data_IF_206051812078
#
_entry.id   IF_206051812078
#
_cell.length_a   1.000
_cell.length_b   1.000
_cell.length_c   1.000
_cell.angle_alpha   90.00
_cell.angle_beta   90.00
_cell.angle_gamma   90.00
#
_symmetry.space_group_name_H-M   'P 1'
#
loop_
_entity.id
_entity.type
_entity.pdbx_description
1 polymer ?
#
# COMPACT_ATOMS: atom_id res chain seq x y z
N UNK A 1 54.55 -2.54 -10.96
CA UNK A 1 53.15 -2.42 -11.17
C UNK A 1 52.82 -2.98 -10.19
N UNK A 2 51.99 -2.62 -9.68
CA UNK A 2 51.10 -2.20 -8.19
C UNK A 2 50.67 -3.91 -8.28
N UNK A 3 50.55 -4.41 -6.89
CA UNK A 3 50.04 -5.14 -6.05
C UNK A 3 48.42 -4.69 -5.85
N UNK A 4 47.60 -5.36 -6.74
CA UNK A 4 46.62 -4.67 -6.76
C UNK A 4 45.66 -5.75 -5.53
N UNK A 5 45.95 -5.05 -4.30
CA UNK A 5 44.87 -5.42 -3.70
C UNK A 5 44.00 -6.43 -3.88
N UNK A 6 43.64 -7.80 -3.97
CA UNK A 6 42.32 -8.78 -4.77
C UNK A 6 41.52 -8.86 -2.97
N UNK A 7 41.07 -7.20 -2.85
CA UNK A 7 40.24 -7.51 -1.76
C UNK A 7 39.02 -9.21 -2.00
N UNK A 8 39.43 -9.88 -1.02
CA UNK A 8 38.46 -10.79 -1.14
C UNK A 8 37.05 -10.40 -1.59
N UNK A 9 36.31 -10.77 -2.68
CA UNK A 9 35.21 -10.57 -2.99
C UNK A 9 33.83 -10.54 -1.96
N UNK A 10 33.40 -9.70 -0.96
CA UNK A 10 32.64 -9.59 0.01
C UNK A 10 31.43 -10.46 -0.82
N UNK A 11 30.64 -11.66 -0.10
CA UNK A 11 30.04 -12.74 -0.17
C UNK A 11 28.63 -12.20 0.17
N UNK A 12 27.59 -12.00 -0.75
CA UNK A 12 26.27 -11.87 -0.29
C UNK A 12 25.19 -13.21 -0.22
N UNK A 13 24.29 -12.62 0.31
CA UNK A 13 23.79 -14.10 0.90
C UNK A 13 22.06 -12.95 0.70
N UNK A 14 21.16 -13.88 -0.14
CA UNK A 14 19.89 -13.37 -0.49
C UNK A 14 19.03 -14.10 0.30
N UNK A 15 18.26 -14.01 1.12
CA UNK A 15 17.09 -14.50 1.54
C UNK A 15 15.89 -14.05 0.80
N UNK A 16 15.53 -15.25 0.25
CA UNK A 16 13.75 -14.89 -0.33
C UNK A 16 12.75 -15.90 0.16
N UNK A 17 11.74 -15.09 -0.27
CA UNK A 17 10.38 -15.48 0.64
C UNK A 17 9.66 -16.16 -1.01
N UNK A 18 8.67 -16.48 -0.89
CA UNK A 18 7.52 -17.08 -2.14
C UNK A 18 7.03 -16.41 -3.05
N UNK A 19 7.02 -15.09 -2.46
CA UNK A 19 6.13 -13.89 -3.30
C UNK A 19 6.72 -12.51 -4.45
N UNK A 20 6.56 -11.82 -4.71
CA UNK A 20 7.20 -11.30 -5.76
C UNK A 20 8.84 -10.24 -5.27
N UNK A 21 8.94 -10.01 -4.25
CA UNK A 21 9.87 -9.50 -3.07
C UNK A 21 11.09 -10.61 -3.04
N UNK A 22 10.77 -11.85 -3.05
CA UNK A 22 11.52 -12.96 -3.26
C UNK A 22 11.95 -13.26 -4.93
N UNK A 23 11.15 -12.82 -5.90
CA UNK A 23 11.33 -12.49 -7.05
C UNK A 23 12.54 -10.87 -7.73
N UNK A 24 12.31 -10.13 -6.85
CA UNK A 24 13.15 -9.07 -6.94
C UNK A 24 14.44 -9.87 -6.43
N UNK A 25 14.54 -10.35 -5.42
CA UNK A 25 16.02 -10.99 -4.84
C UNK A 25 16.69 -11.60 -5.40
N UNK A 26 16.25 -12.53 -6.64
CA UNK A 26 16.83 -13.42 -7.28
C UNK A 26 17.38 -12.55 -9.25
N UNK A 27 16.09 -11.30 -9.09
CA UNK A 27 16.86 -10.45 -9.88
C UNK A 27 18.00 -9.71 -9.54
N UNK A 28 17.87 -9.20 -8.30
CA UNK A 28 19.58 -8.72 -7.25
C UNK A 28 20.65 -9.43 -7.89
N UNK A 29 20.14 -11.14 -7.63
CA UNK A 29 21.17 -12.12 -7.56
C UNK A 29 21.83 -12.27 -9.06
N UNK A 30 20.99 -12.67 -9.98
CA UNK A 30 21.60 -11.93 -11.32
C UNK A 30 22.53 -10.70 -11.26
N UNK A 31 22.32 -9.55 -11.54
CA UNK A 31 22.99 -8.33 -11.43
C UNK A 31 24.51 -8.43 -10.49
N UNK A 32 24.61 -8.94 -9.34
CA UNK A 32 25.98 -9.69 -8.35
C UNK A 32 26.29 -10.16 -9.00
N UNK A 33 26.01 -11.28 -9.62
CA UNK A 33 26.70 -12.72 -10.09
C UNK A 33 27.61 -11.90 -11.52
N UNK A 34 26.70 -11.00 -12.29
CA UNK A 34 27.27 -11.09 -13.39
C UNK A 34 28.53 -9.51 -13.11
N UNK A 35 28.52 -9.10 -11.95
CA UNK A 35 29.45 -8.05 -11.61
C UNK A 35 30.08 -9.12 -10.90
N UNK A 36 30.40 -10.82 -10.62
CA UNK A 36 31.55 -11.57 -10.18
C UNK A 36 31.54 -11.52 -8.51
N UNK A 37 30.40 -11.12 -7.99
CA UNK A 37 30.34 -11.38 -6.46
C UNK A 37 29.81 -12.92 -6.37
N UNK A 38 30.25 -13.39 -5.25
CA UNK A 38 29.85 -14.69 -4.56
C UNK A 38 28.37 -14.28 -4.12
N UNK A 39 27.63 -15.12 -4.71
CA UNK A 39 25.86 -15.02 -3.99
C UNK A 39 25.32 -16.46 -3.75
N UNK A 40 24.81 -16.37 -2.56
CA UNK A 40 24.33 -17.73 -1.58
C UNK A 40 22.78 -17.39 -1.71
N UNK A 41 22.11 -17.96 -2.22
CA UNK A 41 20.59 -17.60 -2.17
C UNK A 41 19.92 -18.54 -0.95
N UNK A 42 19.46 -18.19 -0.16
CA UNK A 42 18.29 -18.89 1.06
C UNK A 42 16.44 -18.69 0.69
N UNK A 43 16.42 -19.93 0.43
CA UNK A 43 15.04 -19.70 -0.03
C UNK A 43 14.45 -20.25 1.11
N UNK A 44 13.13 -19.92 1.78
CA UNK A 44 12.47 -20.29 2.94
C UNK A 44 11.34 -21.37 2.24
N UNK A 45 11.18 -21.24 0.95
CA UNK A 45 10.37 -22.27 0.61
C UNK A 45 11.16 -22.85 -0.94
N UNK A 46 11.02 -24.29 -0.89
CA UNK A 46 11.39 -24.61 -2.48
C UNK A 46 10.83 -24.30 -3.59
N UNK A 47 11.08 -24.38 -4.48
CA UNK A 47 11.09 -24.02 -5.99
C UNK A 47 9.47 -24.25 -6.78
N UNK A 48 8.68 -25.24 -5.92
CA UNK A 48 7.53 -25.19 -5.91
C UNK A 48 6.63 -24.53 -5.07
N UNK A 49 7.23 -24.68 -3.95
CA UNK A 49 6.29 -23.24 -3.57
C UNK A 49 6.76 -21.66 -3.68
N UNK A 50 7.17 -21.25 -5.03
CA UNK A 50 7.24 -19.94 -5.28
C UNK A 50 5.63 -19.50 -6.04
N UNK A 51 5.06 -18.45 -5.32
CA UNK A 51 3.47 -18.45 -5.94
C UNK A 51 3.38 -17.31 -6.87
N UNK A 52 4.34 -16.18 -6.91
CA UNK A 52 4.30 -15.51 -8.22
C UNK A 52 4.83 -15.73 -9.36
N UNK A 53 4.25 -15.71 -10.42
CA UNK A 53 4.75 -15.59 -11.92
C UNK A 53 6.04 -15.48 -12.38
N UNK A 54 6.13 -14.03 -12.03
CA UNK A 54 7.43 -13.43 -12.45
C UNK A 54 8.24 -13.61 -11.20
N UNK A 55 8.26 -13.86 -10.29
CA UNK A 55 9.69 -15.18 -9.35
C UNK A 55 9.50 -16.25 -9.62
N UNK A 56 9.17 -17.16 -10.11
CA UNK A 56 9.37 -17.94 -10.80
C UNK A 56 10.13 -18.21 -12.43
N UNK A 57 9.32 -17.02 -13.13
CA UNK A 57 10.59 -16.97 -14.16
C UNK A 57 11.77 -16.39 -13.70
N UNK A 58 12.03 -15.36 -12.75
CA UNK A 58 13.30 -15.19 -12.29
C UNK A 58 14.14 -16.34 -11.79
N UNK A 59 13.39 -16.73 -10.70
CA UNK A 59 14.02 -18.05 -10.56
C UNK A 59 14.91 -19.29 -11.99
N UNK A 60 13.91 -19.33 -12.59
CA UNK A 60 13.63 -20.19 -13.84
C UNK A 60 15.26 -19.70 -14.34
N UNK A 61 15.62 -18.70 -14.70
CA UNK A 61 16.78 -17.80 -15.41
C UNK A 61 17.83 -18.16 -14.22
N UNK A 62 17.91 -18.03 -12.83
CA UNK A 62 19.00 -18.40 -12.27
C UNK A 62 19.39 -19.31 -12.29
N UNK A 63 18.43 -21.10 -12.43
CA UNK A 63 19.17 -21.76 -12.14
C UNK A 63 19.30 -22.33 -13.88
N UNK A 64 19.08 -21.73 -15.19
CA UNK A 64 19.90 -21.75 -16.28
C UNK A 64 20.87 -21.03 -16.22
N UNK A 65 21.30 -20.38 -15.30
CA UNK A 65 23.26 -19.33 -15.13
C UNK A 65 23.52 -20.46 -14.38
N UNK A 66 23.21 -20.90 -13.54
CA UNK A 66 24.28 -21.94 -12.05
C UNK A 66 24.97 -22.46 -12.94
N UNK A 67 24.99 -23.39 -14.14
CA UNK A 67 25.94 -24.07 -14.64
C UNK A 67 27.13 -23.33 -15.24
N UNK A 68 27.14 -22.37 -15.82
CA UNK A 68 28.20 -21.11 -16.22
C UNK A 68 28.83 -20.67 -15.13
N UNK A 69 27.96 -20.27 -13.77
CA UNK A 69 28.62 -19.33 -12.92
C UNK A 69 28.95 -20.74 -11.27
N UNK A 70 29.96 -20.72 -11.14
CA UNK A 70 30.61 -21.61 -10.12
C UNK A 70 30.53 -21.09 -8.83
N UNK A 71 29.87 -19.55 -8.60
CA UNK A 71 30.14 -18.93 -7.46
C UNK A 71 28.73 -18.43 -7.56
N UNK A 72 27.21 -18.94 -7.59
CA UNK A 72 26.10 -19.32 -7.15
C UNK A 72 25.94 -20.35 -6.44
N UNK A 73 25.54 -20.35 -5.28
CA UNK A 73 24.59 -21.23 -4.72
C UNK A 73 23.47 -21.29 -3.57
N UNK A 74 22.80 -22.17 -4.07
CA UNK A 74 21.24 -21.91 -4.05
C UNK A 74 21.17 -23.03 -2.79
N UNK A 75 20.25 -22.52 -2.01
CA UNK A 75 19.76 -23.32 -0.39
C UNK A 75 18.53 -22.94 -0.31
N UNK A 76 18.31 -24.37 0.14
CA UNK A 76 16.77 -25.02 0.67
C UNK A 76 16.19 -24.72 2.13
N UNK A 77 15.75 -23.52 2.45
CA UNK A 77 15.40 -23.32 4.12
C UNK A 77 14.45 -23.72 4.49
N UNK A 78 13.74 -24.98 4.79
CA UNK A 78 12.59 -25.15 4.86
C UNK A 78 12.06 -25.27 6.25
N UNK A 79 12.85 -25.44 6.92
CA UNK A 79 12.52 -26.25 8.26
C UNK A 79 13.35 -24.85 9.54
N UNK A 80 13.21 -24.76 10.48
CA UNK A 80 13.73 -23.81 11.20
C UNK A 80 15.10 -24.91 11.59
N UNK A 81 15.38 -26.00 11.41
CA UNK A 81 16.87 -26.86 11.61
C UNK A 81 17.45 -26.11 10.53
N UNK A 82 17.02 -26.05 9.43
CA UNK A 82 17.61 -26.20 7.67
C UNK A 82 18.34 -24.21 8.08
N UNK A 83 17.34 -23.39 8.91
CA UNK A 83 17.55 -22.10 9.07
C UNK A 83 18.59 -21.84 10.17
N UNK A 84 18.71 -22.94 10.94
CA UNK A 84 19.34 -22.81 12.49
C UNK A 84 21.09 -23.38 11.91
N UNK A 85 21.27 -24.10 10.64
CA UNK A 85 22.07 -24.77 10.44
C UNK A 85 22.52 -24.02 9.19
N UNK A 86 21.98 -23.24 8.95
CA UNK A 86 22.97 -22.41 7.50
C UNK A 86 24.04 -21.28 8.05
N UNK A 87 25.00 -20.76 7.19
CA UNK A 87 26.02 -20.26 7.54
C UNK A 87 25.90 -18.71 8.27
N UNK A 88 24.91 -18.07 8.34
CA UNK A 88 24.37 -16.90 8.90
C UNK A 88 24.35 -16.97 10.19
N UNK A 89 23.39 -18.23 10.61
CA UNK A 89 22.91 -18.20 11.69
C UNK A 89 24.30 -18.59 12.77
N UNK A 90 25.31 -19.34 12.24
CA UNK A 90 26.40 -19.72 12.73
C UNK A 90 27.85 -19.45 12.09
N UNK A 91 27.85 -18.03 11.86
CA UNK A 91 28.54 -16.73 11.54
C UNK A 91 29.20 -16.27 12.89
N UNK A 92 30.45 -16.16 12.58
CA UNK A 92 31.47 -15.36 13.77
C UNK A 92 30.91 -13.74 13.59
N UNK A 93 31.92 -13.31 14.91
CA UNK A 93 31.78 -11.79 14.79
C UNK A 93 32.67 -11.23 13.65
N UNK A 94 33.31 -12.09 13.36
CA UNK A 94 34.24 -11.67 11.98
C UNK A 94 34.29 -12.06 10.81
N UNK A 95 32.77 -12.77 10.32
CA UNK A 95 32.36 -12.91 9.26
C UNK A 95 31.91 -12.03 8.57
N UNK A 96 32.34 -10.96 7.23
CA UNK A 96 32.17 -10.31 6.41
C UNK A 96 31.11 -10.52 5.22
N UNK A 97 29.79 -10.56 5.11
CA UNK A 97 29.16 -10.67 4.23
C UNK A 97 27.61 -9.27 4.39
N UNK A 98 27.47 -9.51 2.80
CA UNK A 98 26.21 -8.30 2.55
C UNK A 98 25.06 -9.36 2.43
N UNK A 99 23.94 -9.24 3.53
CA UNK A 99 22.75 -9.95 3.59
C UNK A 99 21.54 -8.80 2.69
N UNK A 100 20.71 -9.64 1.85
CA UNK A 100 19.80 -9.00 1.50
C UNK A 100 18.70 -9.76 1.87
N UNK A 101 17.78 -8.92 2.29
CA UNK A 101 16.46 -9.00 2.67
C UNK A 101 15.21 -8.95 1.64
N UNK A 102 15.05 -10.07 1.19
CA UNK A 102 13.84 -10.35 0.04
C UNK A 102 12.92 -11.58 0.23
N UNK A 103 12.43 -11.70 1.77
CA UNK A 103 11.37 -12.30 2.15
C UNK A 103 10.03 -11.92 1.96
N UNK A 104 9.53 -10.36 2.63
CA UNK A 104 8.55 -10.54 2.26
C UNK A 104 8.42 -8.86 1.86
N UNK A 105 7.46 -8.68 1.27
CA UNK A 105 7.02 -7.16 0.85
C UNK A 105 6.08 -6.84 1.11
N UNK A 106 5.31 -5.77 0.24
CA UNK A 106 3.95 -5.17 0.48
C UNK A 106 2.70 -6.15 0.50
N UNK A 107 2.86 -7.35 0.38
CA UNK A 107 1.98 -8.37 0.86
C UNK A 107 1.76 -8.92 2.13
N UNK A 108 2.53 -8.55 3.09
CA UNK A 108 2.27 -9.14 4.49
C UNK A 108 0.56 -8.51 4.97
N UNK A 109 0.14 -10.09 5.24
CA UNK A 109 -0.87 -9.85 6.00
C UNK A 109 -1.15 -10.90 7.44
N UNK A 110 -1.38 -10.29 8.51
CA UNK A 110 -1.63 -11.37 9.66
C UNK A 110 -0.26 -11.63 10.37
N UNK A 111 0.07 -12.73 11.10
CA UNK A 111 1.12 -12.82 11.93
C UNK A 111 1.70 -13.93 10.91
N UNK A 112 3.19 -13.64 11.42
CA UNK A 112 4.25 -14.40 10.50
C UNK A 112 4.15 -15.94 10.93
N UNK A 113 4.98 -16.65 9.99
CA UNK A 113 5.02 -18.44 9.71
C UNK A 113 6.48 -18.11 10.98
N UNK A 114 6.85 -19.20 11.66
CA UNK A 114 7.50 -19.82 12.59
C UNK A 114 8.70 -20.00 12.07
N UNK A 115 9.02 -20.57 10.52
CA UNK A 115 10.32 -20.16 9.51
C UNK A 115 10.69 -18.74 9.17
N UNK A 116 9.61 -18.48 8.80
CA UNK A 116 9.73 -16.58 8.73
C UNK A 116 10.64 -15.90 9.86
N UNK A 117 9.65 -16.33 10.93
CA UNK A 117 10.41 -15.24 12.12
C UNK A 117 11.92 -15.77 12.78
N UNK A 118 12.15 -17.00 12.33
CA UNK A 118 13.24 -17.44 12.64
C UNK A 118 14.54 -16.82 11.79
N UNK A 119 14.16 -16.41 10.88
CA UNK A 119 15.12 -16.11 9.36
C UNK A 119 15.41 -14.95 9.66
N UNK A 120 14.21 -14.27 10.11
CA UNK A 120 14.22 -12.66 10.18
C UNK A 120 14.89 -12.46 11.95
N UNK A 121 15.11 -13.93 13.08
CA UNK A 121 15.91 -13.41 13.87
C UNK A 121 17.61 -13.90 13.49
N UNK A 122 17.46 -14.64 12.83
CA UNK A 122 19.18 -14.97 12.53
C UNK A 122 19.87 -14.01 11.71
N UNK A 123 18.92 -12.99 10.95
CA UNK A 123 19.33 -11.57 9.73
C UNK A 123 19.58 -10.61 11.07
N UNK A 124 18.54 -10.69 11.96
CA UNK A 124 18.84 -9.36 13.31
C UNK A 124 20.30 -9.83 13.80
N UNK A 125 20.88 -10.84 13.79
CA UNK A 125 21.44 -11.33 15.11
C UNK A 125 23.03 -11.85 14.30
N UNK A 126 22.91 -11.80 13.32
CA UNK A 126 24.21 -11.33 12.47
C UNK A 126 25.25 -10.01 12.35
N UNK A 127 26.21 -9.90 12.11
CA UNK A 127 27.20 -9.08 12.16
C UNK A 127 27.39 -8.39 10.33
N UNK A 128 26.47 -8.90 9.12
CA UNK A 128 26.69 -8.85 8.29
C UNK A 128 26.20 -7.11 8.14
N UNK A 129 26.34 -6.33 7.02
CA UNK A 129 25.64 -5.20 6.36
C UNK A 129 24.22 -5.93 5.88
N UNK A 130 23.25 -5.54 6.62
CA UNK A 130 22.17 -5.84 5.85
C UNK A 130 21.32 -4.78 5.10
N UNK A 131 20.72 -5.44 3.91
CA UNK A 131 19.70 -4.45 3.19
C UNK A 131 18.39 -5.10 3.31
N UNK A 132 17.58 -4.57 3.08
CA UNK A 132 16.16 -4.97 2.72
C UNK A 132 15.07 -4.01 1.34
N UNK A 133 15.33 -5.48 0.70
CA UNK A 133 14.46 -4.74 -0.02
C UNK A 133 12.97 -4.91 -0.38
N UNK A 134 12.26 -3.42 -0.89
CA UNK A 134 11.02 -2.52 -0.94
C UNK A 134 10.77 -2.27 0.82
N UNK A 135 10.85 -3.13 1.69
CA UNK A 135 10.20 -2.66 2.90
C UNK A 135 10.83 -3.88 3.84
N UNK A 136 11.54 -3.74 4.85
CA UNK A 136 11.45 -4.18 5.69
C UNK A 136 11.18 -5.68 6.34
N UNK A 137 11.32 -7.04 5.98
CA UNK A 137 10.53 -8.25 6.38
C UNK A 137 10.11 -8.27 7.69
N UNK A 138 8.44 -8.05 8.04
CA UNK A 138 7.87 -8.00 9.05
C UNK A 138 7.43 -6.66 9.61
N UNK A 139 7.40 -5.44 8.72
CA UNK A 139 7.32 -4.69 8.63
C UNK A 139 6.25 -3.85 7.90
N UNK A 140 4.82 -4.28 8.32
CA UNK A 140 3.91 -3.35 7.84
C UNK A 140 4.01 -2.21 6.81
N UNK A 141 3.74 -2.07 5.57
CA UNK A 141 4.51 -1.29 4.70
C UNK A 141 2.93 -0.20 4.44
N UNK A 142 2.04 0.00 5.12
CA UNK A 142 0.98 0.97 5.02
C UNK A 142 1.26 1.89 6.55
N UNK A 143 1.05 0.95 7.79
CA UNK A 143 0.95 1.27 9.24
C UNK A 143 2.36 1.81 9.38
N UNK A 144 3.19 1.08 9.13
CA UNK A 144 4.52 0.91 10.01
C UNK A 144 4.54 0.42 11.14
N UNK A 145 3.61 -0.64 11.42
CA UNK A 145 3.89 -1.09 12.81
C UNK A 145 4.26 -2.79 12.31
N UNK A 146 4.77 -3.22 13.14
CA UNK A 146 5.89 -4.64 13.42
C UNK A 146 4.94 -5.80 14.68
N UNK A 147 4.29 -6.50 13.85
CA UNK A 147 3.06 -7.17 14.93
C UNK A 147 3.77 -8.37 15.77
N UNK A 148 4.90 -9.12 15.26
CA UNK A 148 5.71 -10.35 15.75
C UNK A 148 7.35 -9.89 16.11
N UNK A 149 7.71 -9.80 14.87
CA UNK A 149 9.57 -9.56 14.39
C UNK A 149 9.79 -8.90 12.96
N UNK A 150 10.09 -7.79 13.18
CA UNK A 150 11.40 -7.27 11.39
C UNK A 150 12.86 -7.57 10.99
N UNK A 151 13.11 -7.50 9.83
CA UNK A 151 14.04 -7.38 9.92
C UNK A 151 14.79 -5.62 9.98
N UNK A 152 15.94 -5.73 10.63
CA UNK A 152 16.23 -4.25 10.78
C UNK A 152 18.03 -3.89 10.46
N UNK A 153 17.48 -3.28 8.95
CA UNK A 153 18.01 -2.88 7.74
C UNK A 153 19.29 -1.83 8.67
N UNK A 154 20.35 -1.84 7.82
CA UNK A 154 21.06 -0.74 7.73
C UNK A 154 20.80 -0.40 6.66
N UNK A 155 19.81 -0.23 5.83
CA UNK A 155 19.40 0.45 4.21
C UNK A 155 17.97 -0.52 3.76
N UNK A 156 17.70 0.35 3.47
CA UNK A 156 16.15 -0.10 2.58
C UNK A 156 15.89 0.56 1.64
N UNK A 157 15.92 -0.72 0.71
CA UNK A 157 16.31 -0.01 -1.45
C UNK A 157 14.57 0.45 -1.66
N UNK A 158 13.79 1.19 -1.45
CA UNK A 158 12.46 1.14 -1.76
C UNK A 158 12.46 1.47 -3.29
N UNK A 159 11.69 0.23 -4.12
CA UNK A 159 10.74 0.78 -5.30
C UNK A 159 9.86 1.93 -5.87
N UNK A 160 10.13 2.70 -6.48
CA UNK A 160 9.52 3.76 -6.88
C UNK A 160 9.04 5.10 -5.79
N UNK A 161 8.55 4.37 -5.20
CA UNK A 161 8.11 5.57 -3.70
C UNK A 161 7.99 4.91 -2.27
N UNK A 162 9.02 5.41 -1.56
CA UNK A 162 8.51 5.11 0.14
C UNK A 162 7.50 4.91 0.55
N UNK A 163 7.18 3.35 0.84
CA UNK A 163 5.88 3.62 0.94
C UNK A 163 5.69 4.16 2.80
N UNK A 164 4.13 4.32 2.47
CA UNK A 164 3.79 5.17 3.76
C UNK A 164 4.27 4.39 5.39
N UNK A 165 4.26 3.11 5.84
CA UNK A 165 4.42 2.91 6.66
C UNK A 165 6.04 2.85 7.14
N UNK A 166 6.73 2.92 5.72
CA UNK A 166 8.33 3.09 6.08
C UNK A 166 8.40 4.42 6.53
N UNK A 167 8.02 5.77 6.32
CA UNK A 167 7.78 6.97 6.58
C UNK A 167 7.34 6.79 8.17
N UNK A 168 6.60 6.47 8.68
CA UNK A 168 5.85 6.43 9.80
C UNK A 168 6.58 4.91 11.35
N UNK A 169 7.05 4.26 10.21
CA UNK A 169 8.28 3.54 11.26
C UNK A 169 9.36 4.42 11.80
N UNK A 170 9.79 5.16 11.20
CA UNK A 170 11.02 5.92 11.40
C UNK A 170 12.50 4.97 11.06
N UNK A 171 13.33 6.06 11.10
CA UNK A 171 14.77 5.71 10.72
C UNK A 171 15.28 4.58 11.30
N UNK A 172 15.00 4.03 12.80
CA UNK A 172 15.86 3.55 13.50
C UNK A 172 14.74 1.82 13.51
N UNK A 173 14.09 2.00 12.35
CA UNK A 173 13.65 0.77 12.15
C UNK A 173 13.86 0.41 10.72
N UNK A 174 14.11 0.75 9.57
CA UNK A 174 14.61 0.88 8.33
C UNK A 174 15.45 1.30 7.63
N UNK A 175 16.54 2.03 8.89
CA UNK A 175 17.92 2.56 8.45
C UNK A 175 17.64 3.39 7.37
N UNK A 176 18.68 3.52 6.76
CA UNK A 176 18.79 4.89 5.71
C UNK A 176 17.89 4.24 4.09
N UNK A 177 17.23 5.40 3.79
CA UNK A 177 16.39 4.49 2.87
C UNK A 177 16.94 5.36 1.29
N UNK A 178 16.81 4.33 0.48
CA UNK A 178 17.27 4.32 -0.79
C UNK A 178 16.05 3.97 -1.85
N UNK A 179 15.67 5.39 -2.65
CA UNK A 179 14.37 5.10 -3.94
C UNK A 179 15.03 4.91 -4.75
N UNK A 180 14.26 3.92 -5.66
CA UNK A 180 15.09 3.24 -6.93
C UNK A 180 13.71 3.67 -8.18
N UNK A 181 13.89 4.50 -9.11
CA UNK A 181 13.00 4.49 -10.07
C UNK A 181 13.34 2.85 -10.93
N UNK A 182 12.08 2.68 -11.02
CA UNK A 182 11.57 1.20 -11.84
C UNK A 182 11.02 1.68 -13.16
N UNK A 183 11.04 2.68 -13.75
CA UNK A 183 10.67 3.13 -14.79
C UNK A 183 8.52 2.91 -15.11
N UNK A 184 8.01 3.51 -13.71
CA UNK A 184 6.81 3.96 -13.99
C UNK A 184 6.44 5.34 -14.23
N UNK A 185 5.97 5.85 -15.59
CA UNK A 185 5.81 7.44 -15.68
C UNK A 185 5.10 8.09 -14.54
N UNK A 186 5.27 9.30 -14.34
CA UNK A 186 4.74 10.00 -13.50
C UNK A 186 3.20 10.80 -13.98
N UNK A 187 3.33 10.19 -15.33
CA UNK A 187 1.53 9.85 -15.96
C UNK A 187 0.81 9.05 -15.01
N UNK A 188 1.50 7.79 -14.72
CA UNK A 188 0.60 6.32 -14.28
C UNK A 188 0.16 6.69 -12.17
N UNK A 189 1.16 8.16 -12.32
CA UNK A 189 0.57 8.86 -11.08
C UNK A 189 -0.49 9.70 -10.52
N UNK A 190 -0.69 10.56 -11.89
CA UNK A 190 -1.81 11.47 -11.63
C UNK A 190 -2.88 11.59 -12.39
N UNK A 191 -2.89 10.51 -13.69
CA UNK A 191 -4.15 9.94 -14.51
C UNK A 191 -4.64 9.04 -14.24
N UNK A 192 -5.85 8.71 -13.76
CA UNK A 192 -6.87 7.91 -13.75
C UNK A 192 -6.63 6.72 -15.24
N UNK A 193 -6.61 5.69 -15.20
CA UNK A 193 -6.45 4.86 -15.86
C UNK A 193 -7.29 3.27 -16.20
N UNK A 194 -7.66 2.46 -16.79
CA UNK A 194 -8.29 0.92 -16.51
C UNK A 194 -7.29 0.24 -15.65
N UNK A 195 -5.78 0.32 -14.89
CA UNK A 195 -5.83 -0.41 -14.14
C UNK A 195 -6.28 -0.22 -12.62
N UNK A 196 -7.01 1.47 -12.33
CA UNK A 196 -7.60 2.02 -11.04
C UNK A 196 -9.22 1.25 -11.24
N UNK A 197 -9.36 1.13 -12.62
CA UNK A 197 -11.23 0.24 -12.46
C UNK A 197 -10.67 -1.23 -11.92
N UNK A 198 -9.86 -1.75 -12.19
CA UNK A 198 -9.79 -3.36 -11.38
C UNK A 198 -9.86 -3.51 -9.87
N UNK A 199 -9.49 -2.00 -9.35
CA UNK A 199 -10.24 -2.00 -7.66
C UNK A 199 -11.65 -1.81 -7.75
N UNK A 200 -12.18 -1.64 -8.65
CA UNK A 200 -14.12 -1.31 -8.21
C UNK A 200 -14.42 -2.90 -8.36
N UNK A 201 -14.94 -3.05 -6.80
CA UNK A 201 -15.72 -4.33 -6.72
C UNK A 201 -17.49 -4.45 -7.86
N UNK A 202 -16.79 -5.33 -8.69
CA UNK A 202 -18.35 -6.09 -9.02
C UNK A 202 -19.30 -6.49 -8.33
N UNK A 203 -20.58 -5.91 -8.92
CA UNK A 203 -21.58 -5.91 -8.10
C UNK A 203 -21.93 -7.19 -7.91
N UNK A 204 -22.87 -8.03 -7.07
CA UNK A 204 -22.66 -8.87 -7.20
C UNK A 204 -24.12 -9.34 -7.38
N UNK A 205 -24.65 -10.35 -8.11
CA UNK A 205 -26.10 -10.44 -8.32
C UNK A 205 -27.01 -10.87 -7.32
N UNK A 206 -26.61 -11.03 -6.38
CA UNK A 206 -27.24 -11.66 -5.15
C UNK A 206 -27.48 -9.77 -4.05
N UNK A 207 -26.83 -9.32 -4.33
CA UNK A 207 -27.63 -7.57 -3.74
C UNK A 207 -28.35 -7.41 -3.94
N UNK A 208 -28.87 -6.71 -2.55
CA UNK A 208 -29.75 -5.87 -2.55
C UNK A 208 -29.75 -4.11 -1.60
N UNK A 209 -30.56 -3.85 -2.04
CA UNK A 209 -30.70 -2.46 -2.25
C UNK A 209 -30.01 -1.60 -0.67
N UNK A 210 -29.09 -0.91 -0.71
CA UNK A 210 -27.47 -0.59 -0.12
C UNK A 210 -26.55 -1.42 0.18
N UNK A 211 -26.38 -2.11 -0.15
CA UNK A 211 -25.05 -3.63 -0.69
C UNK A 211 -23.91 -2.66 -1.28
N UNK A 212 -24.29 -1.95 -2.18
CA UNK A 212 -23.13 -1.27 -3.17
C UNK A 212 -23.02 -0.17 -2.97
N UNK A 213 -23.82 0.73 -1.96
CA UNK A 213 -23.03 1.80 -1.34
C UNK A 213 -23.72 3.13 -1.08
N UNK A 214 -23.80 3.50 -0.33
CA UNK A 214 -24.90 4.78 0.42
C UNK A 214 -23.74 6.28 0.13
N UNK A 215 -24.21 6.99 -0.40
CA UNK A 215 -23.70 8.73 -0.72
C UNK A 215 -24.84 9.28 0.17
N UNK A 216 -23.84 10.15 0.71
CA UNK A 216 -24.57 11.69 1.33
C UNK A 216 -23.79 12.62 0.68
N UNK A 217 -24.90 13.65 0.33
CA UNK A 217 -24.13 14.70 -0.79
C UNK A 217 -24.76 15.77 0.22
N UNK A 218 -23.73 16.60 0.76
CA UNK A 218 -24.17 17.84 1.29
C UNK A 218 -23.46 19.12 0.63
N UNK A 219 -24.59 20.18 0.25
CA UNK A 219 -24.67 21.08 -1.12
C UNK A 219 -26.33 21.59 -1.29
N UNK A 220 -25.77 22.51 -2.16
CA UNK A 220 -27.25 23.59 -2.84
C UNK A 220 -27.20 24.57 -1.64
N UNK A 221 -27.81 26.05 -2.33
CA UNK A 221 -27.94 26.88 -1.95
C UNK A 221 -29.48 27.63 -2.43
N UNK A 222 -29.48 29.24 -2.27
CA UNK A 222 -31.09 29.36 -2.68
C UNK A 222 -30.60 29.54 -4.53
N UNK A 223 -29.44 29.77 -4.73
CA UNK A 223 -28.84 30.13 -6.06
C UNK A 223 -28.48 28.90 -7.23
N UNK A 224 -28.20 27.63 -6.34
CA UNK A 224 -27.63 26.74 -6.95
C UNK A 224 -28.25 25.13 -6.46
N UNK A 225 -29.14 24.34 -7.83
CA UNK A 225 -30.00 23.48 -7.15
C UNK A 225 -29.03 22.31 -7.81
N UNK A 226 -28.62 22.78 -8.96
CA UNK A 226 -28.55 21.81 -10.05
C UNK A 226 -27.02 21.83 -9.59
N UNK A 227 -26.61 21.53 -8.95
CA UNK A 227 -24.69 21.05 -8.68
C UNK A 227 -25.09 19.56 -7.66
N UNK A 228 -25.63 19.86 -6.57
CA UNK A 228 -26.05 18.68 -5.85
C UNK A 228 -26.96 17.44 -6.65
N UNK A 229 -27.65 18.04 -7.66
CA UNK A 229 -28.70 16.80 -8.08
C UNK A 229 -27.80 15.99 -9.24
N UNK A 230 -26.87 16.93 -10.15
CA UNK A 230 -26.08 16.34 -10.88
C UNK A 230 -24.86 15.49 -10.03
N UNK A 231 -24.46 15.88 -8.96
CA UNK A 231 -23.41 14.94 -8.28
C UNK A 231 -24.48 13.59 -7.96
N UNK A 232 -25.22 13.67 -7.77
CA UNK A 232 -26.78 12.80 -6.42
C UNK A 232 -26.76 11.93 -8.08
N UNK A 233 -27.39 12.23 -9.64
CA UNK A 233 -27.30 11.26 -10.59
C UNK A 233 -26.23 10.24 -10.73
N UNK A 234 -24.42 11.64 -10.78
CA UNK A 234 -23.71 10.93 -11.27
C UNK A 234 -23.54 9.41 -10.38
N UNK A 235 -23.19 9.42 -8.72
CA UNK A 235 -23.12 8.80 -7.83
C UNK A 235 -24.01 7.65 -7.94
N UNK A 236 -25.46 7.70 -8.27
CA UNK A 236 -26.23 6.66 -9.05
C UNK A 236 -25.87 6.08 -10.29
N UNK A 237 -25.35 6.79 -11.16
CA UNK A 237 -24.74 5.83 -12.45
C UNK A 237 -23.24 5.75 -12.05
N UNK A 238 -22.60 6.10 -11.53
CA UNK A 238 -21.84 4.66 -10.97
C UNK A 238 -21.48 4.05 -9.95
N UNK A 239 -22.89 3.47 -9.64
CA UNK A 239 -23.88 2.39 -8.95
C UNK A 239 -23.79 2.24 -7.18
N UNK A 240 -23.48 3.35 -7.04
CA UNK A 240 -24.31 3.39 -5.50
C UNK A 240 -26.07 2.86 -5.35
N UNK A 241 -26.44 2.50 -4.28
CA UNK A 241 -27.54 1.90 -4.27
C UNK A 241 -28.34 3.23 -3.71
N UNK A 242 -28.27 3.82 -2.56
CA UNK A 242 -28.88 4.94 -2.17
C UNK A 242 -27.94 6.30 -1.85
N UNK A 243 -28.65 6.98 -2.40
CA UNK A 243 -27.97 8.54 -2.40
C UNK A 243 -28.97 9.66 -1.73
N UNK A 244 -28.54 10.27 -0.86
CA UNK A 244 -28.87 11.32 0.18
C UNK A 244 -28.17 12.81 -0.12
N UNK A 245 -29.18 13.96 -0.26
CA UNK A 245 -28.96 14.85 -0.22
C UNK A 245 -29.76 15.75 0.60
N UNK A 246 -28.63 16.52 1.47
CA UNK A 246 -28.91 17.13 2.48
C UNK A 246 -28.78 18.51 1.90
N UNK A 247 -29.75 19.14 1.83
CA UNK A 247 -30.00 20.59 0.68
C UNK A 247 -30.88 21.64 1.71
N UNK A 248 -30.57 22.83 1.95
CA UNK A 248 -32.00 24.20 2.05
C UNK A 248 -33.20 23.80 1.17
N UNK A 249 -34.24 23.87 2.08
CA UNK A 249 -35.58 24.34 1.75
C UNK A 249 -35.49 24.96 0.60
N UNK A 250 -35.06 25.91 -0.15
CA UNK A 250 -34.81 26.70 -1.02
C UNK A 250 -34.68 25.92 -2.58
N UNK A 251 -33.75 25.18 -2.15
CA UNK A 251 -32.79 24.23 -3.01
C UNK A 251 -33.64 22.78 -3.05
N UNK A 252 -33.69 22.35 -2.07
CA UNK A 252 -34.21 20.82 -1.87
C UNK A 252 -35.66 20.47 -3.02
N UNK A 253 -36.51 21.66 -2.85
CA UNK A 253 -37.75 21.36 -3.93
C UNK A 253 -37.47 20.95 -5.77
N UNK A 254 -36.21 21.67 -5.77
CA UNK A 254 -35.78 21.31 -7.32
C UNK A 254 -35.18 19.96 -7.21
N UNK A 255 -34.59 19.81 -5.98
CA UNK A 255 -33.38 18.40 -6.08
C UNK A 255 -34.57 17.27 -6.03
N UNK A 256 -35.68 17.51 -5.27
CA UNK A 256 -36.75 16.86 -5.32
C UNK A 256 -37.47 15.89 -6.33
N UNK A 257 -37.48 16.93 -7.92
CA UNK A 257 -37.81 16.53 -9.12
C UNK A 257 -37.31 15.68 -9.70
N UNK A 258 -36.09 14.49 -9.11
CA UNK A 258 -34.78 13.51 -9.31
C UNK A 258 -35.69 12.22 -8.41
N UNK A 259 -36.68 11.44 -8.92
CA UNK A 259 -37.45 10.68 -7.60
C UNK A 259 -36.46 9.42 -7.45
N UNK A 260 -35.07 9.31 -8.35
CA UNK A 260 -34.38 8.44 -7.48
C UNK A 260 -33.38 8.91 -6.07
N UNK A 261 -33.16 10.34 -5.83
CA UNK A 261 -32.52 11.48 -4.90
C UNK A 261 -33.24 11.26 -3.49
N UNK A 262 -33.10 11.04 -2.45
CA UNK A 262 -33.57 10.66 -1.16
C UNK A 262 -32.88 12.25 -0.57
N UNK A 263 -33.82 13.56 -0.71
CA UNK A 263 -33.82 14.70 -0.23
C UNK A 263 -34.04 14.79 1.22
N UNK A 264 -32.83 15.39 2.01
CA UNK A 264 -33.38 16.18 3.18
C UNK A 264 -33.45 17.56 3.29
N UNK A 265 -34.53 18.31 3.64
CA UNK A 265 -34.73 19.76 3.32
C UNK A 265 -34.23 20.20 4.55
N UNK A 266 -33.71 21.07 4.60
CA UNK A 266 -33.25 22.08 5.79
C UNK A 266 -33.32 23.16 6.16
N UNK A 267 -33.87 23.76 7.18
CA UNK A 267 -34.46 25.36 7.32
C UNK A 267 -33.62 26.19 6.78
N UNK A 268 -33.86 26.77 5.28
CA UNK A 268 -33.86 28.49 5.14
C UNK A 268 -33.07 28.07 3.63
N UNK A 269 -32.65 29.06 3.22
CA UNK A 269 -32.12 29.37 2.01
C UNK A 269 -30.55 29.10 1.52
N UNK A 270 -29.85 28.70 2.66
CA UNK A 270 -28.49 28.41 2.85
C UNK A 270 -28.37 27.45 3.66
N UNK A 271 -27.44 26.35 3.49
CA UNK A 271 -26.59 25.57 5.05
C UNK A 271 -25.90 26.28 5.73
N UNK A 272 -25.93 26.27 7.23
CA UNK A 272 -25.55 26.52 8.10
C UNK A 272 -24.88 25.84 9.48
N UNK A 273 -24.25 26.84 10.65
CA UNK A 273 -23.83 25.97 11.15
C UNK A 273 -24.92 25.16 12.48
N UNK A 274 -26.13 25.58 12.35
CA UNK A 274 -27.21 25.10 12.64
C UNK A 274 -26.78 23.34 12.54
N UNK A 275 -27.06 23.06 11.73
CA UNK A 275 -27.24 21.91 10.44
C UNK A 275 -26.23 20.66 10.78
N UNK A 276 -25.21 21.18 11.38
CA UNK A 276 -24.15 20.16 11.83
C UNK A 276 -24.64 18.83 12.05
N UNK A 277 -25.46 19.07 13.07
CA UNK A 277 -25.80 18.15 14.05
C UNK A 277 -26.60 16.81 13.01
N UNK A 278 -27.31 17.45 12.38
CA UNK A 278 -28.49 16.62 11.60
C UNK A 278 -27.36 15.97 10.89
N UNK A 279 -26.55 16.81 9.88
CA UNK A 279 -25.34 16.25 8.83
C UNK A 279 -24.91 15.12 9.43
N UNK A 280 -24.41 15.51 10.38
CA UNK A 280 -23.36 14.59 10.70
C UNK A 280 -24.16 13.58 11.45
N UNK A 281 -25.52 13.10 11.90
CA UNK A 281 -26.33 11.52 12.23
C UNK A 281 -26.33 11.40 10.52
N UNK A 282 -26.62 12.24 9.68
CA UNK A 282 -27.07 10.74 8.39
C UNK A 282 -25.84 10.77 7.71
N UNK A 283 -24.44 11.53 7.83
CA UNK A 283 -23.18 10.85 7.78
C UNK A 283 -22.89 9.64 8.17
N UNK A 284 -23.11 9.44 9.44
CA UNK A 284 -23.07 7.86 9.97
C UNK A 284 -23.75 6.64 8.79
N UNK A 285 -24.77 7.15 8.73
CA UNK A 285 -25.46 5.88 7.91
C UNK A 285 -25.29 5.81 6.84
N UNK A 286 -24.09 6.26 5.69
CA UNK A 286 -23.64 6.16 4.78
C UNK A 286 -22.17 5.80 4.64
N UNK A 287 -22.15 5.33 3.36
CA UNK A 287 -20.63 5.08 3.37
C UNK A 287 -19.71 5.88 2.86
N UNK A 288 -20.36 7.25 2.19
CA UNK A 288 -19.27 8.09 1.78
C UNK A 288 -20.03 9.54 1.77
N UNK A 289 -19.00 10.53 2.05
CA UNK A 289 -19.77 12.17 1.98
C UNK A 289 -19.00 12.63 0.69
N UNK A 290 -19.92 13.58 0.02
CA UNK A 290 -19.29 14.37 -0.30
C UNK A 290 -19.98 15.92 -0.17
N UNK A 291 -19.03 16.57 0.06
CA UNK A 291 -19.59 18.19 0.40
C UNK A 291 -19.09 19.24 -0.39
N UNK A 292 -19.95 20.36 -0.49
CA UNK A 292 -19.89 21.31 -1.23
C UNK A 292 -20.24 21.89 -2.79
N UNK A 293 -20.87 20.65 -3.39
CA UNK A 293 -21.82 21.12 -4.70
C UNK A 293 -22.42 22.49 -4.60
N UNK A 294 -22.56 23.71 -5.29
CA UNK A 294 -23.09 24.45 -5.08
C UNK A 294 -23.91 25.13 -3.81
N UNK A 295 -22.81 25.10 -2.46
CA UNK A 295 -23.15 25.22 -1.15
C UNK A 295 -23.45 26.56 -0.60
N UNK A 296 -22.54 27.35 -1.98
CA UNK A 296 -22.20 28.63 -1.68
C UNK A 296 -21.15 29.26 -0.85
N UNK A 297 -20.49 30.46 -1.12
CA UNK A 297 -19.17 31.05 -0.61
C UNK A 297 -19.71 31.95 0.63
N UNK A 298 -21.08 32.13 1.47
CA UNK A 298 -20.98 32.58 2.49
C UNK A 298 -20.87 32.30 3.53
N UNK A 299 -20.08 33.02 4.80
CA UNK A 299 -19.25 32.64 5.77
C UNK A 299 -20.17 31.57 6.80
N UNK A 300 -21.30 31.87 7.06
CA UNK A 300 -21.90 30.68 7.81
C UNK A 300 -22.25 29.41 7.08
N UNK A 301 -22.30 29.70 5.65
CA UNK A 301 -21.66 27.75 5.08
C UNK A 301 -20.52 27.27 5.33
N UNK A 302 -19.54 28.36 4.97
CA UNK A 302 -18.46 27.75 5.30
C UNK A 302 -17.60 27.37 6.76
N UNK A 303 -18.19 27.84 8.15
CA UNK A 303 -18.06 27.42 8.84
C UNK A 303 -18.73 25.84 9.26
N UNK A 304 -20.07 25.63 9.06
CA UNK A 304 -20.52 24.31 8.53
C UNK A 304 -19.49 23.59 8.04
N UNK A 305 -19.44 24.03 6.59
CA UNK A 305 -18.24 22.91 6.03
C UNK A 305 -16.85 22.21 6.44
N UNK A 306 -16.46 23.45 7.07
CA UNK A 306 -15.25 23.32 8.13
C UNK A 306 -15.61 22.17 9.55
N UNK A 307 -16.50 22.61 9.80
CA UNK A 307 -17.21 21.75 11.24
C UNK A 307 -17.53 20.03 10.49
N UNK A 308 -18.59 20.00 9.25
CA UNK A 308 -18.23 18.52 8.78
C UNK A 308 -17.07 17.96 8.42
N UNK A 309 -16.26 18.65 7.51
CA UNK A 309 -14.82 17.88 6.94
C UNK A 309 -13.28 17.72 8.41
N UNK A 310 -14.03 18.46 9.52
CA UNK A 310 -12.93 18.17 10.46
C UNK A 310 -14.05 16.82 11.11
N UNK A 311 -14.90 16.46 11.38
CA UNK A 311 -15.44 15.87 12.50
C UNK A 311 -16.49 14.58 11.34
N UNK A 312 -16.82 14.29 10.61
CA UNK A 312 -17.01 13.24 9.52
C UNK A 312 -15.61 12.14 9.41
N UNK A 313 -15.96 11.18 9.64
CA UNK A 313 -15.26 9.70 9.59
C UNK A 313 -15.09 9.16 8.45
N UNK A 314 -16.05 9.27 7.61
CA UNK A 314 -15.99 8.67 6.48
C UNK A 314 -15.45 8.87 5.29
N UNK A 315 -15.29 8.30 4.25
CA UNK A 315 -14.54 8.57 3.28
C UNK A 315 -15.24 10.11 2.43
N UNK A 316 -14.33 11.11 2.07
CA UNK A 316 -15.05 12.73 2.43
C UNK A 316 -14.19 13.02 1.11
N UNK A 317 -15.42 13.39 0.21
CA UNK A 317 -14.82 14.35 -1.49
C UNK A 317 -15.02 15.91 -0.61
N UNK A 318 -14.29 16.31 -0.70
CA UNK A 318 -14.32 18.48 -0.87
C UNK A 318 -14.82 18.83 -2.30
N UNK A 319 -15.44 19.48 -2.96
CA UNK A 319 -15.85 20.08 -4.18
C UNK A 319 -16.25 21.69 -3.95
N UNK A 320 -15.98 22.18 -5.00
CA UNK A 320 -16.11 23.65 -5.33
C UNK A 320 -15.93 24.39 -4.32
N UNK A 321 -17.51 24.66 -3.18
CA UNK A 321 -17.50 25.42 -1.98
C UNK A 321 -16.76 25.16 -1.14
N UNK A 322 -16.44 23.85 -0.58
CA UNK A 322 -16.32 23.14 0.39
C UNK A 322 -14.57 23.28 1.07
#
# INVERSE_FOLDING_TARGET
LGDVYKRQPVKIIIFTGSGGNGGDGFVAARYLLNRGYDVDIYMLKDKNGIHSAEAKTNYEILENMKPRFSHLTVHNLNTIEDIDNCEVANSDSFSEFIIIDGILGTGINGKLRENIKRAIEVINSSNGLTISVDVPSGLDPLTGQIHDVAVKPQYTVSFHKVKTGIHKAGEEKVGGIVTCDIGIPIEAEYFINHGDMIKLNKRSLKSHKGNNGKVLIVGGSKEYSGAPSIAGLAAIGAGADLVYVAAPESAALAISTHPDLIVNSLKGDYLTAIHAEEILKMADKVDAVLLGPGAGINDETGKLLNILASKIKKPLVLDADA
#
